data_IF_092188669710
#
_entry.id   IF_092188669710
#
_cell.length_a   1.000
_cell.length_b   1.000
_cell.length_c   1.000
_cell.angle_alpha   90.00
_cell.angle_beta   90.00
_cell.angle_gamma   90.00
#
_symmetry.space_group_name_H-M   'P 1'
#
loop_
_entity.id
_entity.type
_entity.pdbx_description
1 polymer ?
#
# COMPACT_ATOMS: atom_id res chain seq x y z
N UNK A 1 32.54 -12.53 3.13
CA UNK A 1 31.30 -12.68 2.25
C UNK A 1 30.30 -11.53 2.54
N UNK A 2 30.47 -10.44 1.98
CA UNK A 2 29.61 -9.54 1.69
C UNK A 2 28.51 -9.47 1.38
N UNK A 3 27.53 -9.47 2.09
CA UNK A 3 25.98 -9.80 2.36
C UNK A 3 25.53 -9.17 0.84
N UNK A 4 25.27 -9.81 -0.43
CA UNK A 4 24.54 -8.79 -1.77
C UNK A 4 23.49 -8.01 -0.71
N UNK A 5 23.83 -7.03 -1.32
CA UNK A 5 22.37 -5.51 -0.92
C UNK A 5 21.39 -6.32 -1.68
N UNK A 6 20.48 -6.63 -1.02
CA UNK A 6 18.82 -7.22 -1.68
C UNK A 6 18.61 -5.70 -2.29
N UNK A 7 18.71 -5.69 -3.27
CA UNK A 7 17.85 -4.89 -4.75
C UNK A 7 16.45 -4.49 -3.91
N UNK A 8 16.35 -3.10 -3.92
CA UNK A 8 14.67 -3.01 -3.77
C UNK A 8 13.50 -3.58 -4.59
N UNK A 9 12.51 -3.97 -4.46
CA UNK A 9 11.25 -4.34 -5.13
C UNK A 9 10.40 -3.59 -5.60
N UNK A 10 9.61 -3.21 -6.11
CA UNK A 10 8.84 -2.71 -7.04
C UNK A 10 8.18 -2.00 -6.17
N UNK A 11 7.43 -3.14 -4.83
CA UNK A 11 6.70 -2.49 -3.54
C UNK A 11 7.70 -1.54 -3.08
N UNK A 12 8.53 -1.78 -3.00
CA UNK A 12 9.45 -1.24 -1.29
C UNK A 12 10.17 0.49 -2.44
N UNK A 13 10.27 0.46 -3.68
CA UNK A 13 9.64 1.65 -4.41
C UNK A 13 8.44 2.55 -4.39
N UNK A 14 7.11 2.11 -4.33
CA UNK A 14 6.45 2.92 -4.22
C UNK A 14 6.00 3.36 -2.99
N UNK A 15 6.41 2.73 -1.68
CA UNK A 15 6.00 3.13 -0.26
C UNK A 15 6.91 4.07 -0.25
N UNK A 16 8.31 3.77 -0.72
CA UNK A 16 8.96 5.10 -0.62
C UNK A 16 8.87 6.44 -1.15
N UNK A 17 7.95 6.34 -2.45
CA UNK A 17 7.48 7.08 -3.32
C UNK A 17 6.18 8.33 -2.29
N UNK A 18 5.61 6.98 -1.84
CA UNK A 18 4.16 7.49 -1.18
C UNK A 18 4.96 8.31 -0.19
N UNK A 19 5.51 7.95 0.63
CA UNK A 19 6.25 8.36 1.50
C UNK A 19 6.52 9.72 1.70
N UNK A 20 7.46 9.94 0.63
CA UNK A 20 7.35 11.40 0.00
C UNK A 20 6.42 12.09 -0.12
N UNK A 21 5.69 11.70 -0.93
CA UNK A 21 4.43 12.38 -1.85
C UNK A 21 3.22 12.41 -0.30
N UNK A 22 3.15 11.69 0.55
CA UNK A 22 2.10 11.96 1.70
C UNK A 22 2.96 12.81 2.78
N UNK A 23 4.10 13.28 3.03
CA UNK A 23 4.82 14.02 3.40
C UNK A 23 4.77 15.66 2.99
N UNK A 24 5.00 15.30 2.04
CA UNK A 24 5.05 16.77 0.86
C UNK A 24 3.27 17.01 1.14
N UNK A 25 2.23 16.66 0.57
CA UNK A 25 1.17 16.96 0.98
C UNK A 25 0.37 17.34 2.34
N UNK A 26 1.02 16.99 3.35
CA UNK A 26 1.54 17.15 4.81
C UNK A 26 2.04 18.89 5.06
N UNK A 27 2.81 19.14 4.04
CA UNK A 27 3.82 20.34 4.30
C UNK A 27 4.69 19.93 5.42
N UNK A 28 5.37 18.41 6.08
CA UNK A 28 5.76 18.32 6.84
C UNK A 28 7.41 18.19 6.32
N UNK A 29 8.38 18.45 7.60
CA UNK A 29 9.82 17.91 7.02
C UNK A 29 10.02 16.81 7.71
N UNK A 30 11.03 16.49 7.00
CA UNK A 30 11.87 15.35 7.67
C UNK A 30 11.42 14.84 9.45
N UNK A 31 12.00 16.14 9.70
CA UNK A 31 11.91 16.66 11.53
C UNK A 31 10.60 16.48 11.89
N UNK A 32 9.37 16.70 11.66
CA UNK A 32 7.90 17.11 11.92
C UNK A 32 7.64 15.08 11.59
N UNK A 33 8.22 14.25 10.93
CA UNK A 33 7.54 13.03 10.40
C UNK A 33 8.84 12.60 11.59
N UNK A 34 9.91 12.57 11.67
CA UNK A 34 10.61 12.29 12.94
C UNK A 34 10.14 12.13 13.94
N UNK A 35 9.73 13.18 14.74
CA UNK A 35 8.71 13.55 15.92
C UNK A 35 7.27 12.95 15.61
N UNK A 36 6.68 13.33 14.83
CA UNK A 36 5.57 11.60 14.52
C UNK A 36 5.84 10.62 14.98
N UNK A 37 6.98 10.22 14.65
CA UNK A 37 7.46 8.38 14.28
C UNK A 37 7.87 8.22 15.83
N UNK A 38 8.31 9.16 16.64
CA UNK A 38 8.34 8.92 18.43
C UNK A 38 6.75 8.71 18.61
N UNK A 39 6.43 9.86 18.52
CA UNK A 39 4.56 9.91 19.27
C UNK A 39 3.99 8.73 18.87
N UNK A 40 4.04 7.96 17.49
CA UNK A 40 4.05 6.61 17.27
C UNK A 40 4.30 5.11 17.91
N UNK A 41 5.55 5.38 18.53
CA UNK A 41 6.52 4.72 19.77
C UNK A 41 7.40 3.75 18.40
N UNK A 42 7.53 4.43 17.05
CA UNK A 42 8.68 4.10 16.13
C UNK A 42 9.60 4.74 15.83
N UNK A 43 10.56 5.58 17.17
CA UNK A 43 11.67 6.43 16.48
C UNK A 43 12.54 6.53 15.20
N UNK A 44 12.57 7.75 13.85
CA UNK A 44 13.32 7.36 13.08
C UNK A 44 14.00 8.78 13.16
N UNK A 45 15.35 8.50 12.54
CA UNK A 45 16.07 9.69 12.13
C UNK A 45 15.30 10.19 11.43
N UNK A 46 16.04 11.53 10.72
CA UNK A 46 15.60 12.42 9.67
C UNK A 46 16.83 11.63 8.65
N UNK A 47 18.21 11.30 8.88
CA UNK A 47 18.68 10.39 7.93
C UNK A 47 17.77 9.47 7.48
N UNK A 48 17.62 8.68 8.24
CA UNK A 48 16.31 6.99 8.37
C UNK A 48 15.68 7.54 7.07
N UNK A 49 14.49 8.25 7.30
CA UNK A 49 13.45 9.40 6.79
C UNK A 49 14.04 9.43 5.65
N UNK A 50 15.56 9.82 5.36
CA UNK A 50 15.22 10.89 4.06
C UNK A 50 16.63 9.40 2.65
N UNK A 51 16.44 8.40 3.57
CA UNK A 51 16.98 6.87 2.90
C UNK A 51 16.22 6.18 2.87
N UNK A 52 14.73 6.29 3.46
CA UNK A 52 13.86 5.33 3.06
C UNK A 52 13.13 6.21 1.51
N UNK A 53 12.58 7.60 1.49
CA UNK A 53 12.49 8.22 1.02
C UNK A 53 13.07 7.97 -0.82
N UNK A 54 14.47 8.01 -0.66
CA UNK A 54 15.24 7.75 -1.65
C UNK A 54 15.56 6.26 -1.77
N UNK A 55 14.64 5.73 -1.71
CA UNK A 55 14.55 3.94 -1.54
C UNK A 55 16.18 3.21 -1.71
N UNK A 56 16.66 4.09 -0.53
CA UNK A 56 18.45 3.70 -0.69
C UNK A 56 18.42 2.89 0.73
N UNK A 57 17.14 2.82 1.60
CA UNK A 57 17.06 1.57 2.54
C UNK A 57 15.83 1.25 2.56
N UNK A 58 15.20 -0.01 2.84
CA UNK A 58 14.49 -0.47 3.25
C UNK A 58 13.34 -0.52 4.19
N UNK A 59 12.28 -0.22 4.18
CA UNK A 59 10.95 -0.25 5.20
C UNK A 59 10.76 -1.87 5.25
N UNK A 60 10.87 -2.19 6.74
CA UNK A 60 10.30 -3.48 6.80
C UNK A 60 8.69 -2.93 7.30
N UNK A 61 7.98 -4.25 7.52
CA UNK A 61 6.70 -3.87 7.77
C UNK A 61 5.96 -3.25 9.17
N UNK A 62 7.27 -2.97 10.22
CA UNK A 62 6.36 -2.37 11.08
C UNK A 62 6.75 -0.95 11.03
N UNK A 63 8.04 -0.44 10.06
CA UNK A 63 8.39 0.71 9.24
C UNK A 63 7.12 1.29 8.56
N UNK A 64 6.36 0.13 7.62
CA UNK A 64 5.27 0.60 6.86
C UNK A 64 3.83 0.81 8.01
N UNK A 65 3.66 0.38 8.95
CA UNK A 65 2.58 0.40 9.75
C UNK A 65 2.76 1.95 10.54
N UNK A 66 3.91 2.39 10.97
CA UNK A 66 4.41 3.18 11.70
C UNK A 66 4.31 4.57 10.72
N UNK A 67 5.48 4.51 9.22
CA UNK A 67 4.76 5.61 8.45
C UNK A 67 3.53 5.88 8.07
N UNK A 68 2.76 4.49 8.00
CA UNK A 68 0.98 5.15 7.63
C UNK A 68 0.93 5.77 8.96
N UNK A 69 1.06 5.59 10.29
CA UNK A 69 0.00 6.21 11.13
C UNK A 69 0.54 7.36 11.39
N UNK A 70 2.07 7.39 11.44
CA UNK A 70 2.47 8.89 11.76
C UNK A 70 2.18 9.63 10.68
N UNK A 71 2.35 9.73 8.76
CA UNK A 71 1.64 9.64 8.10
C UNK A 71 -0.23 10.34 7.84
N UNK A 72 -0.95 9.72 9.20
CA UNK A 72 -2.13 10.00 9.14
C UNK A 72 -3.11 9.08 7.75
N UNK A 73 -2.22 7.76 7.33
CA UNK A 73 -2.93 6.89 6.17
C UNK A 73 -2.55 5.89 6.53
N UNK A 74 -3.65 5.09 5.57
CA UNK A 74 -3.51 3.58 6.26
C UNK A 74 -2.44 2.71 5.20
N UNK A 75 -1.87 1.93 6.03
CA UNK A 75 -0.82 1.19 5.35
C UNK A 75 -1.17 1.03 3.58
N UNK A 76 -2.10 0.44 3.54
CA UNK A 76 -3.49 0.19 2.09
C UNK A 76 -2.89 1.38 0.96
N UNK A 77 -2.91 2.60 1.85
CA UNK A 77 -2.31 4.06 0.71
C UNK A 77 -1.18 3.91 0.46
N UNK A 78 -0.23 3.83 1.53
CA UNK A 78 1.35 3.56 1.21
C UNK A 78 1.92 2.34 0.21
N UNK A 79 1.30 1.06 0.03
CA UNK A 79 1.02 0.33 -0.95
C UNK A 79 0.84 0.30 -1.86
N UNK A 80 0.03 1.07 -3.08
CA UNK A 80 -1.19 1.62 -3.82
C UNK A 80 0.19 2.61 -4.49
N UNK A 81 0.46 2.45 -5.73
CA UNK A 81 0.76 3.19 -6.73
C UNK A 81 0.31 4.99 -6.84
N UNK A 82 1.20 5.74 -6.83
CA UNK A 82 0.27 6.69 -7.28
C UNK A 82 -0.04 7.29 -8.65
N UNK A 83 -1.36 7.85 -9.07
CA UNK A 83 -1.93 7.86 -10.20
C UNK A 83 -1.77 9.27 -10.48
N UNK A 84 -1.33 9.78 -11.21
CA UNK A 84 -1.82 11.60 -11.28
C UNK A 84 -2.09 11.43 -13.04
N UNK A 85 -2.66 12.40 -13.62
CA UNK A 85 -3.46 13.23 -14.57
C UNK A 85 -1.56 12.89 -15.81
N UNK A 86 -0.59 13.23 -14.89
CA UNK A 86 0.44 12.51 -16.21
C UNK A 86 0.35 11.52 -16.78
N UNK A 87 -0.20 10.21 -15.99
CA UNK A 87 0.26 8.93 -15.99
C UNK A 87 -1.30 8.32 -17.31
N UNK A 88 -1.92 8.78 -17.02
CA UNK A 88 -3.01 8.33 -17.64
C UNK A 88 -4.33 9.43 -17.93
N UNK A 89 -4.78 9.46 -19.18
CA UNK A 89 -6.23 10.19 -19.58
C UNK A 89 -7.51 10.17 -18.61
N UNK A 90 -7.25 9.06 -17.71
CA UNK A 90 -8.56 9.27 -16.34
C UNK A 90 -7.98 8.69 -15.44
N UNK A 91 -7.52 9.85 -14.56
CA UNK A 91 -6.68 8.80 -13.31
C UNK A 91 -7.57 8.17 -12.38
N UNK A 92 -9.15 8.29 -12.26
CA UNK A 92 -10.02 8.03 -11.88
C UNK A 92 -10.97 6.22 -12.35
N UNK A 93 -10.02 6.07 -13.66
CA UNK A 93 -10.00 4.70 -14.53
C UNK A 93 -8.57 3.87 -13.65
N UNK A 94 -9.22 2.51 -13.13
CA UNK A 94 -8.26 1.86 -12.63
C UNK A 94 -7.81 0.86 -13.55
N UNK A 95 -8.21 0.76 -14.52
CA UNK A 95 -8.00 -0.28 -15.67
C UNK A 95 -6.99 0.54 -16.43
N UNK A 96 -7.00 1.86 -16.50
CA UNK A 96 -5.49 2.92 -17.25
C UNK A 96 -4.69 3.22 -16.73
N UNK A 97 -4.85 2.64 -15.25
CA UNK A 97 -3.16 2.38 -14.36
C UNK A 97 -2.64 1.56 -14.50
N UNK A 98 -1.38 1.96 -14.98
CA UNK A 98 -0.18 1.03 -15.29
C UNK A 98 -0.16 -0.14 -14.09
N UNK A 99 0.07 -1.16 -15.12
CA UNK A 99 0.33 -2.74 -14.46
C UNK A 99 1.17 -2.68 -13.48
N UNK A 100 1.05 -3.22 -12.02
CA UNK A 100 2.02 -3.14 -10.55
C UNK A 100 2.67 -4.27 -11.29
N UNK A 101 4.16 -4.40 -11.87
CA UNK A 101 5.08 -5.48 -10.93
C UNK A 101 4.55 -5.94 -9.74
N UNK A 102 3.58 -6.31 -9.64
CA UNK A 102 3.63 -6.98 -7.96
C UNK A 102 4.37 -8.85 -8.00
N UNK A 103 5.72 -8.91 -7.52
CA UNK A 103 6.23 -10.36 -7.43
C UNK A 103 4.77 -11.25 -6.22
N UNK A 104 4.34 -11.33 -7.46
CA UNK A 104 3.15 -12.67 -6.55
C UNK A 104 2.81 -13.66 -7.66
N UNK A 105 3.15 -14.56 -7.34
CA UNK A 105 2.71 -16.05 -8.22
C UNK A 105 1.21 -15.68 -9.04
N UNK A 106 0.19 -14.45 -9.20
CA UNK A 106 -0.90 -13.99 -9.83
C UNK A 106 -0.75 -14.09 -10.84
N UNK A 107 0.53 -13.22 -11.56
CA UNK A 107 0.82 -12.72 -12.57
C UNK A 107 2.26 -11.61 -12.74
N UNK A 108 2.98 -11.42 -13.59
CA UNK A 108 3.67 -10.56 -13.75
C UNK A 108 3.15 -8.67 -13.72
N UNK A 109 1.80 -8.61 -13.88
CA UNK A 109 0.61 -7.61 -14.07
C UNK A 109 -0.02 -7.25 -13.52
N UNK A 110 -0.44 -6.55 -12.33
CA UNK A 110 -1.94 -6.57 -11.52
C UNK A 110 -2.14 -5.24 -11.96
N UNK A 111 -3.76 -4.84 -12.29
CA UNK A 111 -4.22 -3.74 -12.26
C UNK A 111 -4.38 -3.03 -11.01
N UNK A 112 -4.01 -1.72 -10.62
CA UNK A 112 -4.31 -1.06 -9.79
C UNK A 112 -5.90 -1.31 -8.47
N UNK A 113 -6.93 -1.18 -9.43
CA UNK A 113 -8.22 -1.57 -9.13
C UNK A 113 -8.09 -2.98 -8.34
N UNK A 114 -7.96 -4.10 -9.01
CA UNK A 114 -7.66 -5.47 -8.43
C UNK A 114 -6.64 -5.45 -7.26
N UNK A 115 -5.37 -4.87 -7.24
CA UNK A 115 -4.57 -4.60 -5.81
C UNK A 115 -5.14 -3.98 -4.77
N UNK A 116 -6.12 -3.25 -4.92
CA UNK A 116 -6.77 -2.26 -4.04
C UNK A 116 -7.67 -3.25 -3.35
N UNK A 117 -8.76 -3.93 -4.55
CA UNK A 117 -9.65 -5.03 -3.66
C UNK A 117 -9.26 -5.82 -3.17
N UNK A 118 -8.05 -6.19 -3.71
CA UNK A 118 -7.08 -7.79 -2.15
C UNK A 118 -6.48 -7.09 -1.38
N UNK A 119 -5.95 -5.60 -1.40
CA UNK A 119 -5.34 -4.96 -0.52
C UNK A 119 -6.26 -4.83 1.11
N UNK A 120 -7.21 -4.68 0.64
CA UNK A 120 -8.48 -4.36 1.53
C UNK A 120 -9.64 -5.56 1.96
N UNK A 121 -9.05 -6.72 1.19
CA UNK A 121 -9.94 -8.12 1.24
C UNK A 121 -11.46 -7.93 0.85
N UNK A 122 -11.49 -6.72 -0.09
CA UNK A 122 -12.76 -7.37 -0.64
C UNK A 122 -12.84 -7.88 -1.79
N UNK A 123 -11.81 -8.37 -2.53
CA UNK A 123 -11.77 -9.33 -3.80
C UNK A 123 -10.57 -10.22 -3.62
N UNK A 124 -10.05 -11.32 -4.16
CA UNK A 124 -8.56 -11.95 -4.67
C UNK A 124 -8.47 -11.65 -5.82
N UNK A 125 -7.04 -11.44 -5.60
CA UNK A 125 -6.34 -10.79 -7.01
C UNK A 125 -6.13 -11.36 -7.98
N UNK A 126 -7.06 -12.66 -8.47
CA UNK A 126 -7.33 -13.54 -9.64
C UNK A 126 -8.55 -13.38 -10.01
N UNK A 127 -9.69 -12.64 -9.13
CA UNK A 127 -10.83 -12.30 -9.74
C UNK A 127 -10.91 -11.55 -11.02
N UNK A 128 -11.67 -12.04 -11.93
CA UNK A 128 -12.07 -11.34 -12.67
C UNK A 128 -12.77 -10.01 -12.51
N UNK A 129 -12.11 -8.86 -13.24
CA UNK A 129 -12.73 -7.41 -13.00
C UNK A 129 -14.07 -7.74 -13.90
N UNK A 130 -14.60 -8.25 -15.13
CA UNK A 130 -15.52 -8.37 -15.91
C UNK A 130 -16.80 -8.93 -15.08
N UNK A 131 -17.96 -8.12 -14.78
CA UNK A 131 -18.90 -7.98 -13.72
C UNK A 131 -19.36 -9.87 -14.20
N UNK A 132 -19.58 -9.88 -15.39
CA UNK A 132 -20.32 -11.40 -15.75
C UNK A 132 -19.43 -12.34 -15.84
N UNK A 133 -18.79 -12.01 -15.47
CA UNK A 133 -17.76 -13.21 -15.35
C UNK A 133 -16.97 -13.79 -13.99
N UNK A 134 -17.17 -12.96 -13.03
CA UNK A 134 -17.13 -12.44 -11.56
C UNK A 134 -18.08 -14.03 -10.64
N UNK A 135 -17.46 -14.81 -10.26
CA UNK A 135 -17.66 -15.76 -9.00
C UNK A 135 -17.87 -14.93 -7.81
N UNK A 136 -19.05 -14.42 -7.75
CA UNK A 136 -19.54 -13.50 -6.20
C UNK A 136 -19.80 -14.59 -5.58
N UNK A 137 -20.00 -16.04 -5.60
CA UNK A 137 -20.33 -16.38 -4.33
C UNK A 137 -18.76 -17.03 -3.98
N UNK A 138 -17.42 -17.41 -4.36
CA UNK A 138 -16.48 -17.62 -4.29
C UNK A 138 -15.29 -16.57 -4.10
N UNK A 139 -15.90 -15.53 -4.07
CA UNK A 139 -15.42 -14.11 -3.54
C UNK A 139 -15.97 -14.08 -2.59
N UNK A 140 -16.80 -13.59 -2.25
CA UNK A 140 -17.66 -14.08 -0.68
C UNK A 140 -17.34 -14.73 0.30
N UNK A 141 -16.82 -16.55 -0.16
CA UNK A 141 -16.64 -17.33 0.94
C UNK A 141 -14.78 -16.77 1.03
N UNK A 142 -13.68 -16.64 -0.07
CA UNK A 142 -12.99 -16.14 -0.07
C UNK A 142 -12.52 -15.08 1.64
N UNK A 143 -13.41 -14.38 0.74
CA UNK A 143 -13.61 -13.15 1.87
C UNK A 143 -14.09 -12.97 3.39
N UNK A 144 -15.05 -14.18 3.63
CA UNK A 144 -15.08 -14.88 4.88
C UNK A 144 -13.92 -15.62 5.42
N UNK A 145 -13.15 -15.81 4.43
CA UNK A 145 -11.97 -17.02 5.10
C UNK A 145 -10.83 -16.34 6.01
N UNK A 146 -10.48 -15.53 5.61
CA UNK A 146 -9.45 -14.22 5.76
C UNK A 146 -9.85 -13.09 6.58
N UNK A 147 -11.31 -12.70 6.53
CA UNK A 147 -11.81 -11.16 7.12
C UNK A 147 -12.11 -11.80 8.81
N UNK A 148 -11.76 -11.44 9.19
CA UNK A 148 -12.16 -11.74 11.27
C UNK A 148 -13.31 -11.39 11.47
N UNK A 149 -14.40 -12.23 12.13
CA UNK A 149 -15.76 -11.81 12.27
C UNK A 149 -16.11 -10.26 12.90
N UNK A 150 -15.09 -10.27 13.86
CA UNK A 150 -15.64 -8.96 14.45
C UNK A 150 -15.36 -7.18 13.17
N UNK A 151 -14.34 -7.56 12.45
CA UNK A 151 -14.52 -6.55 11.34
C UNK A 151 -15.82 -6.22 10.88
N UNK A 152 -16.75 -7.04 10.61
CA UNK A 152 -17.76 -7.29 10.23
C UNK A 152 -18.88 -6.31 10.90
N UNK A 153 -18.58 -6.88 12.11
CA UNK A 153 -19.48 -6.04 13.41
C UNK A 153 -19.17 -4.60 13.37
N UNK A 154 -17.27 -4.08 13.61
CA UNK A 154 -17.29 -2.82 13.16
C UNK A 154 -17.46 -1.79 11.96
N UNK A 155 -18.22 -3.00 10.67
CA UNK A 155 -18.85 -2.03 9.55
C UNK A 155 -20.17 -1.73 9.67
N UNK A 156 -20.85 -2.59 10.51
CA UNK A 156 -22.24 -2.42 11.25
C UNK A 156 -22.57 -1.64 12.27
N UNK A 157 -21.64 -1.27 13.09
CA UNK A 157 -21.90 -0.22 13.80
C UNK A 157 -22.37 -0.72 15.44
N UNK A 158 -21.75 -1.64 16.06
CA UNK A 158 -22.18 -1.69 17.17
C UNK A 158 -22.98 -2.87 17.47
N UNK A 159 -22.65 -4.06 18.49
CA UNK A 159 -23.51 -4.10 19.87
C UNK A 159 -22.63 -4.52 20.82
#
# INVERSE_FOLDING_TARGET
MGRKAIELGHTARTVASNVTRFRALRRYTLADLSERLTTVGRPMTGNTLSAIENATRRADVDDLVALAAALNVSPAALLMPSVTELDTPDPSDPSLIVEQHVPTSAGENVEAGALWLWLTADSPLDAPQILEQRDEVGIEVWRREQVPPWAYRTRTGGS
#
